data_IF_518337871490
#
_entry.id   IF_518337871490
#
_cell.length_a   1.000
_cell.length_b   1.000
_cell.length_c   1.000
_cell.angle_alpha   90.00
_cell.angle_beta   90.00
_cell.angle_gamma   90.00
#
_symmetry.space_group_name_H-M   'P 1'
#
loop_
_entity.id
_entity.type
_entity.pdbx_description
1 polymer ?
#
# COMPACT_ATOMS: atom_id res chain seq x y z
N UNK A 1 2.39 19.43 26.48
CA UNK A 1 1.97 20.00 25.65
C UNK A 1 1.96 19.55 24.59
N UNK A 2 1.06 18.71 23.82
CA UNK A 2 1.23 18.05 22.74
C UNK A 2 1.91 18.83 21.21
N UNK A 3 2.32 18.67 20.73
CA UNK A 3 3.08 19.31 19.62
C UNK A 3 2.36 18.65 18.27
N UNK A 4 0.81 18.57 18.52
CA UNK A 4 0.01 18.30 17.42
C UNK A 4 0.05 18.60 16.06
N UNK A 5 0.48 19.07 15.09
CA UNK A 5 1.08 19.58 13.60
C UNK A 5 -1.05 19.83 13.42
N UNK A 6 -1.06 21.78 13.48
CA UNK A 6 -2.06 21.86 12.84
C UNK A 6 -2.84 21.59 11.59
N UNK A 7 -2.26 20.90 10.88
CA UNK A 7 -2.34 20.29 9.34
C UNK A 7 -1.75 19.29 9.40
N UNK A 8 -2.60 18.29 7.94
CA UNK A 8 -1.80 16.99 7.95
C UNK A 8 -2.05 16.88 6.63
N UNK A 9 -1.01 16.37 5.59
CA UNK A 9 -0.47 16.10 4.60
C UNK A 9 -1.06 14.36 4.39
N UNK A 10 -2.29 14.42 3.29
CA UNK A 10 -2.29 12.98 2.99
C UNK A 10 -1.74 12.72 1.19
N UNK A 11 -1.60 11.78 1.53
CA UNK A 11 -1.11 11.31 -0.35
C UNK A 11 -2.84 10.51 -0.43
N UNK A 12 -3.02 10.42 -1.92
CA UNK A 12 -4.37 9.93 -2.39
C UNK A 12 -3.48 9.64 -3.56
N UNK A 13 -3.03 8.11 -3.71
CA UNK A 13 -2.55 7.25 -4.63
C UNK A 13 -3.46 6.36 -5.83
N UNK A 14 -3.10 6.68 -6.93
CA UNK A 14 -3.77 5.74 -7.88
C UNK A 14 -3.39 5.04 -8.72
N UNK A 15 -3.08 3.47 -8.11
CA UNK A 15 -2.41 2.31 -8.76
C UNK A 15 -3.08 1.56 -10.03
N UNK A 16 -2.48 0.67 -10.28
CA UNK A 16 -3.30 0.09 -11.85
C UNK A 16 -3.10 -1.64 -11.18
N UNK A 17 -3.39 -2.10 -10.72
CA UNK A 17 -3.55 -3.45 -9.58
C UNK A 17 -3.46 -4.64 -10.76
N UNK A 18 -2.56 -5.55 -11.01
CA UNK A 18 -2.92 -6.38 -12.10
C UNK A 18 -3.18 -7.67 -11.32
N UNK A 19 -2.55 -9.07 -11.74
CA UNK A 19 -2.60 -10.57 -11.35
C UNK A 19 -1.42 -11.03 -11.08
N UNK A 20 -0.51 -10.19 -10.48
CA UNK A 20 0.93 -10.08 -10.25
C UNK A 20 1.41 -9.32 -8.83
N UNK A 21 1.60 -10.09 -8.14
CA UNK A 21 1.99 -10.10 -6.02
C UNK A 21 2.92 -9.31 -6.92
N UNK A 22 3.96 -9.21 -7.29
CA UNK A 22 5.60 -9.16 -7.31
C UNK A 22 5.45 -7.47 -7.92
N UNK A 23 5.04 -7.45 -9.46
CA UNK A 23 4.70 -6.56 -9.96
C UNK A 23 3.81 -5.61 -9.03
N UNK A 24 2.94 -5.51 -8.59
CA UNK A 24 1.80 -4.59 -7.85
C UNK A 24 2.65 -3.93 -6.32
N UNK A 25 3.84 -4.74 -5.73
CA UNK A 25 4.56 -4.87 -4.54
C UNK A 25 5.63 -3.85 -5.27
N UNK A 26 6.13 -3.70 -6.47
CA UNK A 26 6.70 -2.98 -6.89
C UNK A 26 6.51 -1.53 -6.97
N UNK A 27 5.04 -1.75 -7.98
CA UNK A 27 3.99 -0.42 -8.11
C UNK A 27 4.11 0.68 -6.75
N UNK A 28 3.56 0.13 -5.50
CA UNK A 28 3.33 0.15 -4.00
C UNK A 28 4.71 0.77 -3.71
N UNK A 29 5.44 -0.05 -4.07
CA UNK A 29 7.10 0.66 -3.26
C UNK A 29 7.24 2.26 -3.93
N UNK A 30 6.96 1.91 -5.04
CA UNK A 30 7.73 3.47 -6.17
C UNK A 30 6.35 4.69 -5.40
N UNK A 31 5.08 4.26 -5.73
CA UNK A 31 3.88 5.60 -5.14
C UNK A 31 4.26 6.08 -4.00
N UNK A 32 4.57 4.67 -2.80
CA UNK A 32 4.54 4.87 -1.21
C UNK A 32 5.54 6.07 -1.13
N UNK A 33 7.15 5.66 -1.70
CA UNK A 33 8.17 6.34 -1.59
C UNK A 33 8.09 7.39 -1.96
N UNK A 34 7.27 8.12 -3.33
CA UNK A 34 7.16 9.22 -3.83
C UNK A 34 6.67 9.88 -3.04
N UNK A 35 5.32 9.68 -2.29
CA UNK A 35 4.46 10.25 -1.28
C UNK A 35 5.16 10.60 -0.02
N UNK A 36 5.95 9.87 0.77
CA UNK A 36 7.30 9.99 1.52
C UNK A 36 7.62 11.20 1.34
N UNK A 37 8.64 11.10 0.48
CA UNK A 37 9.35 12.19 -0.21
C UNK A 37 8.52 13.28 0.03
N UNK A 38 7.24 13.40 -0.74
CA UNK A 38 6.66 14.91 -0.77
C UNK A 38 6.18 15.01 0.72
N UNK A 39 6.37 14.32 1.58
CA UNK A 39 5.87 14.68 3.10
C UNK A 39 4.67 14.53 3.56
N UNK A 40 3.81 13.05 2.56
CA UNK A 40 2.77 12.61 3.33
C UNK A 40 3.02 12.15 4.44
N UNK A 41 2.13 12.58 5.55
CA UNK A 41 1.89 11.72 7.45
C UNK A 41 0.91 10.42 6.73
N UNK A 42 -0.05 10.90 6.14
CA UNK A 42 -1.18 9.28 5.67
C UNK A 42 -1.44 9.12 4.17
N UNK A 43 -0.98 8.06 4.09
CA UNK A 43 -1.04 7.49 2.12
C UNK A 43 -1.94 6.60 2.34
N UNK A 44 -2.91 6.90 1.35
CA UNK A 44 -4.30 6.18 1.20
C UNK A 44 -4.36 5.15 0.38
N UNK A 45 -4.45 4.02 -0.39
CA UNK A 45 -4.33 3.08 -1.66
C UNK A 45 -5.39 2.54 -1.92
N UNK A 46 -5.58 2.62 -2.81
CA UNK A 46 -6.85 1.66 -3.17
C UNK A 46 -7.41 0.43 -3.05
N UNK A 47 -8.73 -0.02 -3.36
CA UNK A 47 -9.40 -1.36 -3.29
C UNK A 47 -8.17 -2.44 -4.15
N UNK A 48 -8.36 -3.93 -3.64
CA UNK A 48 -7.29 -4.75 -4.36
C UNK A 48 -6.10 -4.38 -4.43
N UNK A 49 -5.04 -3.86 -4.20
CA UNK A 49 -4.08 -2.95 -3.81
C UNK A 49 -2.85 -4.69 -4.38
N UNK A 50 -2.58 -5.42 -3.68
CA UNK A 50 -2.34 -6.59 -3.84
C UNK A 50 -2.32 -7.43 -5.11
N UNK A 51 -3.64 -7.74 -5.37
CA UNK A 51 -4.24 -8.57 -6.32
C UNK A 51 -5.55 -8.17 -7.15
N UNK A 52 -5.89 -7.98 -8.44
CA UNK A 52 -7.29 -8.00 -8.83
C UNK A 52 -7.43 -9.00 -9.99
N UNK A 53 -7.88 -9.95 -9.68
CA UNK A 53 -7.77 -11.15 -10.52
C UNK A 53 -9.71 -11.61 -10.14
N UNK A 54 -10.13 -11.02 -11.28
CA UNK A 54 -11.89 -11.44 -11.60
C UNK A 54 -11.98 -12.89 -11.68
N UNK A 55 -10.80 -13.89 -12.06
CA UNK A 55 -11.63 -15.57 -12.32
C UNK A 55 -10.93 -16.12 -11.10
N UNK A 56 -12.30 -16.65 -10.04
CA UNK A 56 -12.27 -16.88 -8.10
C UNK A 56 -11.06 -18.06 -8.65
N UNK A 57 -11.29 -19.36 -9.22
CA UNK A 57 -10.27 -19.73 -9.00
C UNK A 57 -8.60 -19.77 -8.95
N UNK A 58 -8.34 -19.27 -10.12
CA UNK A 58 -7.09 -18.44 -10.32
C UNK A 58 -6.67 -17.47 -8.95
N UNK A 59 -7.91 -16.61 -8.48
CA UNK A 59 -7.99 -15.43 -7.40
C UNK A 59 -7.21 -16.52 -6.19
N UNK A 60 -7.65 -17.68 -5.88
CA UNK A 60 -7.54 -18.26 -4.95
C UNK A 60 -6.37 -19.07 -4.89
N UNK A 61 -5.68 -19.42 -6.22
CA UNK A 61 -4.62 -19.83 -6.69
C UNK A 61 -2.99 -19.08 -6.24
N UNK A 62 -3.52 -18.33 -7.05
CA UNK A 62 -2.61 -16.74 -6.25
C UNK A 62 -2.61 -16.17 -5.13
N UNK A 63 -3.69 -15.99 -4.17
CA UNK A 63 -3.77 -15.97 -2.87
C UNK A 63 -2.71 -16.28 -1.97
N UNK A 64 -2.37 -15.17 -1.10
CA UNK A 64 -1.14 -15.82 0.05
C UNK A 64 -2.11 -15.03 1.44
N UNK A 65 -1.54 -15.96 2.47
CA UNK A 65 -1.95 -15.45 3.58
C UNK A 65 -1.82 -13.95 4.30
N UNK A 66 -2.29 -13.43 4.94
CA UNK A 66 -1.81 -11.77 5.41
C UNK A 66 -0.35 -11.55 5.65
N UNK A 67 0.71 -12.79 6.63
CA UNK A 67 1.73 -12.87 6.97
C UNK A 67 2.55 -12.98 5.46
N UNK A 68 2.10 -13.95 4.36
CA UNK A 68 3.16 -13.89 3.46
C UNK A 68 2.54 -12.93 2.30
N UNK A 69 1.70 -11.81 2.69
CA UNK A 69 1.64 -10.99 0.99
C UNK A 69 2.79 -9.92 1.19
N UNK A 70 3.20 -10.06 0.08
CA UNK A 70 4.65 -8.98 -0.31
C UNK A 70 3.97 -7.30 -0.34
N UNK A 71 2.88 -7.05 -0.54
CA UNK A 71 2.55 -5.39 -0.91
C UNK A 71 2.09 -5.74 0.53
N UNK A 72 1.83 -5.95 1.13
CA UNK A 72 1.08 -5.72 3.06
C UNK A 72 2.99 -5.49 3.77
N UNK A 73 3.83 -6.52 3.38
CA UNK A 73 4.92 -6.46 3.85
C UNK A 73 5.67 -5.41 3.66
N UNK A 74 5.47 -4.60 2.39
CA UNK A 74 6.14 -3.34 1.62
C UNK A 74 5.43 -1.98 2.22
N UNK A 75 4.35 -2.26 2.60
CA UNK A 75 3.49 -0.83 2.95
C UNK A 75 3.66 -0.96 4.84
N UNK A 76 4.05 -2.40 5.11
CA UNK A 76 4.67 -2.36 6.97
C UNK A 76 5.75 -1.36 7.35
N UNK A 77 6.73 -2.28 5.95
CA UNK A 77 8.11 -1.70 6.14
C UNK A 77 8.34 -0.52 5.68
N UNK A 78 7.28 0.21 4.95
CA UNK A 78 7.79 1.77 4.90
C UNK A 78 7.06 2.59 5.58
N UNK A 79 5.79 2.01 6.61
CA UNK A 79 5.38 2.85 7.22
C UNK A 79 6.25 3.04 8.60
N UNK A 80 6.81 1.73 8.96
CA UNK A 80 7.89 2.15 9.94
C UNK A 80 8.77 2.65 10.04
N UNK A 81 9.86 2.94 8.70
CA UNK A 81 11.08 3.27 8.52
C UNK A 81 10.70 4.99 8.17
N UNK A 82 9.35 5.23 7.84
CA UNK A 82 9.03 6.90 7.26
C UNK A 82 8.29 7.41 8.45
N UNK A 83 7.71 6.47 9.24
CA UNK A 83 6.72 6.86 10.08
C UNK A 83 5.29 7.48 10.17
N UNK A 84 4.96 6.89 8.96
CA UNK A 84 4.12 7.27 8.40
C UNK A 84 2.68 6.35 8.39
N UNK A 85 1.65 6.68 8.38
CA UNK A 85 0.28 6.26 8.38
C UNK A 85 -0.01 5.64 6.72
N UNK A 86 -0.33 3.83 6.69
CA UNK A 86 -0.95 4.23 5.48
C UNK A 86 -2.31 3.11 5.31
N UNK A 87 -3.13 3.34 5.05
CA UNK A 87 -4.28 2.73 4.50
C UNK A 87 -4.39 2.21 3.69
N UNK A 88 -4.31 0.48 3.90
CA UNK A 88 -3.67 -0.23 2.41
C UNK A 88 -5.65 -0.93 1.53
N UNK A 89 -6.39 -0.08 1.66
CA UNK A 89 -7.63 -0.22 0.77
C UNK A 89 -7.83 -1.66 1.37
N UNK A 90 -7.51 -2.32 0.58
CA UNK A 90 -7.90 -3.78 0.99
C UNK A 90 -6.60 -4.43 0.18
N UNK A 91 -6.84 -5.85 0.39
CA UNK A 91 -5.75 -7.19 0.00
C UNK A 91 -6.90 -8.49 -0.46
#
# INVERSE_FOLDING_TARGET
MTNTPSELKVACVQLTSGIDLEYNRQQVEVALQEAVEKGAQWIVLPEAVNLLQQKNPLARATAVTEEEDPVLKCCLDIAVKAGVWIHVGSL
#
